data_IF_776869387715
#
_entry.id   IF_776869387715
#
_cell.length_a   1.000
_cell.length_b   1.000
_cell.length_c   1.000
_cell.angle_alpha   90.00
_cell.angle_beta   90.00
_cell.angle_gamma   90.00
#
_symmetry.space_group_name_H-M   'P 1'
#
loop_
_entity.id
_entity.type
_entity.pdbx_description
1 polymer ?
#
# COMPACT_ATOMS: atom_id res chain seq x y z
N UNK A 1 41.64 -13.26 15.07
CA UNK A 1 40.84 -13.90 14.20
C UNK A 1 40.03 -13.38 13.76
N UNK A 2 39.66 -12.92 11.95
CA UNK A 2 38.77 -11.87 12.18
C UNK A 2 37.12 -11.95 11.77
N UNK A 3 36.80 -10.95 12.38
CA UNK A 3 35.20 -11.09 12.41
C UNK A 3 34.54 -10.29 11.05
N UNK A 4 33.63 -11.15 10.72
CA UNK A 4 32.49 -10.88 9.36
C UNK A 4 32.15 -12.33 8.39
N UNK A 5 30.75 -12.30 8.07
CA UNK A 5 29.81 -11.86 7.51
C UNK A 5 29.00 -13.00 7.70
N UNK A 6 27.62 -12.75 8.01
CA UNK A 6 26.62 -13.27 7.85
C UNK A 6 25.62 -12.23 7.61
N UNK A 7 25.86 -11.18 7.09
CA UNK A 7 25.01 -9.76 6.51
C UNK A 7 24.31 -10.06 4.93
N UNK A 8 25.28 -10.65 4.41
CA UNK A 8 24.82 -11.25 2.96
C UNK A 8 23.01 -11.77 2.80
N UNK A 9 23.00 -13.02 3.21
CA UNK A 9 22.09 -13.85 2.83
C UNK A 9 20.24 -13.08 3.20
N UNK A 10 20.60 -12.74 4.38
CA UNK A 10 19.45 -11.93 4.92
C UNK A 10 18.59 -10.93 4.21
N UNK A 11 19.25 -10.10 3.36
CA UNK A 11 19.12 -9.02 2.93
C UNK A 11 18.08 -9.12 1.41
N UNK A 12 18.71 -9.81 0.64
CA UNK A 12 17.89 -10.38 -0.80
C UNK A 12 16.73 -10.97 -0.15
N UNK A 13 16.33 -12.07 1.01
CA UNK A 13 15.30 -12.09 1.41
C UNK A 13 14.34 -10.91 2.17
N UNK A 14 14.72 -10.12 2.47
CA UNK A 14 14.03 -9.09 3.21
C UNK A 14 13.42 -7.86 1.87
N UNK A 15 14.47 -7.86 1.32
CA UNK A 15 14.14 -6.91 -0.34
C UNK A 15 13.09 -7.55 -0.58
N UNK A 16 13.15 -8.96 -1.03
CA UNK A 16 11.47 -10.20 -1.90
C UNK A 16 10.71 -9.66 -0.86
N UNK A 17 10.44 -9.97 0.35
CA UNK A 17 9.72 -9.86 0.87
C UNK A 17 8.66 -8.39 1.42
N UNK A 18 9.68 -7.66 1.12
CA UNK A 18 9.08 -6.16 0.87
C UNK A 18 8.32 -5.92 -0.61
N UNK A 19 8.82 -6.35 -1.42
CA UNK A 19 8.14 -6.22 -2.73
C UNK A 19 6.66 -7.01 -2.76
N UNK A 20 7.02 -7.77 -2.14
CA UNK A 20 5.68 -8.82 -2.12
C UNK A 20 4.74 -8.13 -1.80
N UNK A 21 4.89 -7.78 -0.46
CA UNK A 21 4.21 -6.54 0.00
C UNK A 21 3.48 -5.62 -0.59
N UNK A 22 4.00 -4.61 -0.93
CA UNK A 22 4.18 -3.76 -1.69
C UNK A 22 3.24 -3.81 -2.84
N UNK A 23 3.54 -4.97 -3.58
CA UNK A 23 2.43 -5.47 -4.91
C UNK A 23 1.26 -6.25 -4.27
N UNK A 24 0.83 -6.52 -3.25
CA UNK A 24 0.04 -7.13 -3.11
C UNK A 24 -1.17 -6.25 -3.19
N UNK A 25 -2.01 -6.65 -4.22
CA UNK A 25 -3.13 -5.88 -4.55
C UNK A 25 -4.20 -6.26 -3.07
N UNK A 26 -5.12 -5.03 -2.78
CA UNK A 26 -6.59 -5.63 -2.50
C UNK A 26 -7.06 -6.28 -2.85
N UNK A 27 -7.73 -7.15 -1.99
CA UNK A 27 -9.01 -7.92 -2.31
C UNK A 27 -10.05 -7.79 -3.03
N UNK A 28 -10.40 -8.03 -4.44
CA UNK A 28 -11.17 -7.81 -5.45
C UNK A 28 -12.48 -7.47 -4.74
N UNK A 29 -13.26 -7.98 -4.16
CA UNK A 29 -14.38 -8.32 -3.08
C UNK A 29 -14.60 -7.06 -2.53
N UNK A 30 -13.28 -6.18 -1.63
CA UNK A 30 -13.37 -4.94 -1.07
C UNK A 30 -13.44 -4.24 -2.10
N UNK A 31 -12.46 -3.88 -3.09
CA UNK A 31 -12.61 -2.88 -3.92
C UNK A 31 -13.78 -2.78 -5.07
N UNK A 32 -14.80 -4.03 -5.22
CA UNK A 32 -15.94 -3.73 -6.06
C UNK A 32 -16.59 -3.50 -5.03
N UNK A 33 -17.22 -3.80 -3.78
CA UNK A 33 -17.86 -3.20 -2.90
C UNK A 33 -17.61 -1.83 -2.75
N UNK A 34 -16.45 -1.58 -2.39
CA UNK A 34 -16.44 0.42 -2.38
C UNK A 34 -16.70 0.92 -3.56
N UNK A 35 -16.11 0.28 -4.45
CA UNK A 35 -16.95 1.13 -5.75
C UNK A 35 -17.93 1.23 -6.01
N UNK A 36 -19.25 0.13 -6.24
CA UNK A 36 -20.31 -0.01 -5.67
C UNK A 36 -21.10 1.14 -4.78
N UNK A 37 -20.85 1.27 -3.76
CA UNK A 37 -21.22 1.92 -2.73
C UNK A 37 -20.60 3.47 -2.66
N UNK A 38 -19.43 3.97 -3.31
CA UNK A 38 -19.09 5.29 -4.01
C UNK A 38 -20.25 5.57 -5.22
N UNK A 39 -20.59 4.58 -6.02
CA UNK A 39 -21.81 5.14 -7.00
C UNK A 39 -22.78 5.37 -6.68
N UNK A 40 -23.66 4.42 -5.70
CA UNK A 40 -24.58 4.79 -4.97
C UNK A 40 -24.52 6.43 -4.27
N UNK A 41 -23.46 6.56 -3.64
CA UNK A 41 -23.25 7.84 -2.87
C UNK A 41 -23.44 8.90 -4.34
N UNK A 42 -22.62 8.80 -5.04
CA UNK A 42 -22.45 10.32 -5.97
C UNK A 42 -23.82 10.43 -6.83
N UNK A 43 -24.87 9.02 -6.88
CA UNK A 43 -26.48 9.08 -7.25
C UNK A 43 -27.09 9.78 -6.10
N UNK A 44 -27.15 9.70 -4.97
CA UNK A 44 -27.77 10.08 -3.98
C UNK A 44 -28.65 8.93 -3.57
N UNK A 45 -28.19 7.77 -3.93
CA UNK A 45 -29.03 6.73 -3.96
C UNK A 45 -28.58 5.92 -2.57
N UNK A 46 -27.95 6.04 -2.08
CA UNK A 46 -27.04 5.64 -0.70
C UNK A 46 -28.31 5.42 0.73
N UNK A 47 -28.39 4.02 1.20
CA UNK A 47 -28.66 4.59 2.37
C UNK A 47 -28.06 4.33 3.81
N UNK A 48 -28.17 4.66 4.75
CA UNK A 48 -27.69 5.02 6.02
C UNK A 48 -26.76 3.80 6.39
N UNK A 49 -27.20 2.95 6.29
CA UNK A 49 -26.31 1.10 6.63
C UNK A 49 -25.53 1.45 5.42
N UNK A 50 -25.57 1.68 4.00
CA UNK A 50 -24.77 1.59 3.22
C UNK A 50 -23.66 2.59 3.12
N UNK A 51 -23.86 3.98 3.47
CA UNK A 51 -23.05 4.66 4.14
C UNK A 51 -21.88 4.65 4.88
N UNK A 52 -22.03 3.73 6.47
CA UNK A 52 -22.02 3.43 7.52
C UNK A 52 -20.77 2.59 6.75
N UNK A 53 -21.47 1.50 6.21
CA UNK A 53 -20.85 0.40 5.11
C UNK A 53 -19.14 1.18 4.56
N UNK A 54 -20.01 2.03 4.01
CA UNK A 54 -18.80 3.00 2.72
C UNK A 54 -17.27 3.52 3.48
N UNK A 55 -18.05 4.08 4.87
CA UNK A 55 -17.10 4.19 5.96
C UNK A 55 -16.02 3.53 6.15
N UNK A 56 -16.24 2.19 6.68
CA UNK A 56 -15.72 1.17 7.13
C UNK A 56 -14.46 0.99 5.49
N UNK A 57 -15.04 0.87 5.08
CA UNK A 57 -14.24 0.54 3.24
C UNK A 57 -13.23 1.46 2.74
N UNK A 58 -13.73 2.78 3.18
CA UNK A 58 -12.34 3.74 3.25
C UNK A 58 -11.12 3.79 3.90
N UNK A 59 -11.54 3.42 5.63
CA UNK A 59 -10.82 3.16 6.62
C UNK A 59 -9.52 1.85 6.38
N UNK A 60 -10.37 0.71 5.62
CA UNK A 60 -9.69 -0.78 4.81
C UNK A 60 -8.83 0.18 4.25
N UNK A 61 -9.12 0.82 3.05
CA UNK A 61 -8.32 1.35 2.09
C UNK A 61 -7.05 2.50 2.34
N UNK A 62 -7.61 3.24 3.15
CA UNK A 62 -6.53 4.08 3.93
C UNK A 62 -5.24 3.61 4.80
N UNK A 63 -5.54 2.48 5.27
CA UNK A 63 -4.81 1.75 6.25
C UNK A 63 -4.01 0.95 5.14
N UNK A 64 -4.42 -0.03 4.43
CA UNK A 64 -3.54 -0.77 3.19
C UNK A 64 -2.64 0.18 2.62
N UNK A 65 -2.88 1.50 2.41
CA UNK A 65 -1.84 2.70 1.66
C UNK A 65 -1.11 3.14 2.53
N UNK A 66 -1.82 3.13 3.75
CA UNK A 66 -0.44 3.38 4.83
C UNK A 66 0.42 2.45 5.46
N UNK A 67 0.12 1.03 4.98
CA UNK A 67 1.06 -0.16 5.01
C UNK A 67 1.46 -0.64 4.36
N UNK A 68 1.29 -0.05 3.08
CA UNK A 68 2.01 -0.20 1.53
C UNK A 68 3.02 1.10 1.74
N UNK A 69 2.80 2.39 2.15
CA UNK A 69 3.69 2.77 2.51
C UNK A 69 5.37 2.88 2.89
N UNK A 70 4.31 2.54 4.80
CA UNK A 70 5.16 1.82 5.32
C UNK A 70 6.52 1.18 4.81
N UNK A 71 6.30 0.16 3.78
CA UNK A 71 6.96 -1.50 2.92
C UNK A 71 8.16 -0.32 2.18
N UNK A 72 7.81 0.72 1.40
CA UNK A 72 7.95 1.58 0.36
C UNK A 72 9.20 2.27 1.38
N UNK A 73 8.80 2.95 2.64
CA UNK A 73 9.92 3.78 3.53
C UNK A 73 11.15 2.60 3.73
N UNK A 74 11.03 1.17 4.25
CA UNK A 74 11.54 0.51 4.01
C UNK A 74 12.76 -0.06 3.91
N UNK A 75 11.78 -0.66 2.39
CA UNK A 75 12.59 -0.99 1.35
C UNK A 75 13.54 0.54 0.59
N UNK A 76 13.13 1.60 0.72
CA UNK A 76 14.08 2.53 0.90
C UNK A 76 15.11 2.63 1.77
N UNK A 77 15.11 2.44 2.92
CA UNK A 77 16.31 2.45 3.67
C UNK A 77 16.92 1.41 3.15
N UNK A 78 16.79 -0.06 3.07
CA UNK A 78 17.15 -0.84 2.78
C UNK A 78 18.10 -0.85 1.61
N UNK A 79 17.53 -0.36 0.53
CA UNK A 79 18.71 0.38 -0.40
C UNK A 79 19.11 1.62 -0.50
N UNK A 80 19.31 2.47 0.46
CA UNK A 80 20.15 3.71 0.30
C UNK A 80 19.37 4.65 -0.44
N UNK A 81 17.73 4.67 -1.16
CA UNK A 81 17.66 5.60 -2.21
C UNK A 81 16.67 6.58 -1.43
N UNK A 82 16.26 8.07 -2.39
CA UNK A 82 15.22 8.65 -1.61
C UNK A 82 13.93 7.64 -2.02
N UNK A 83 12.70 7.67 -1.39
CA UNK A 83 11.47 7.57 -1.37
C UNK A 83 11.00 7.80 -2.83
N UNK A 84 11.21 8.96 -2.87
CA UNK A 84 10.87 9.52 -4.60
C UNK A 84 11.57 8.84 -5.73
N UNK A 85 12.60 8.37 -5.58
CA UNK A 85 13.71 7.58 -6.86
C UNK A 85 13.34 6.26 -6.76
N UNK A 86 12.78 5.64 -5.58
CA UNK A 86 12.80 4.53 -5.06
C UNK A 86 11.11 4.17 -5.80
N UNK A 87 9.91 5.15 -5.95
CA UNK A 87 8.87 4.90 -6.22
C UNK A 87 8.87 4.91 -7.72
N UNK A 88 9.61 5.99 -8.26
CA UNK A 88 10.32 6.27 -9.91
C UNK A 88 10.65 4.76 -10.36
N UNK A 89 11.82 4.02 -9.62
CA UNK A 89 12.04 2.89 -10.11
C UNK A 89 11.28 1.61 -10.31
N UNK A 90 10.27 2.13 -8.93
CA UNK A 90 9.38 0.40 -9.38
C UNK A 90 7.74 0.77 -10.06
N UNK A 91 7.92 1.92 -11.04
CA UNK A 91 7.07 2.42 -11.51
C UNK A 91 5.29 2.91 -10.85
N UNK A 92 5.87 2.64 -9.38
CA UNK A 92 4.49 2.99 -8.51
C UNK A 92 3.66 4.84 -8.50
N UNK A 93 2.75 4.65 -9.57
CA UNK A 93 1.59 5.92 -9.38
C UNK A 93 1.00 5.97 -7.98
N UNK A 94 1.46 6.72 -7.06
CA UNK A 94 1.26 7.53 -5.90
C UNK A 94 0.25 8.32 -6.10
N UNK A 95 -1.10 7.55 -5.41
CA UNK A 95 -2.49 8.54 -5.31
C UNK A 95 -1.49 10.11 -5.48
N UNK A 96 -2.31 11.37 -6.09
CA UNK A 96 -1.72 13.04 -6.11
C UNK A 96 -2.44 13.19 -4.72
N UNK A 97 -1.55 13.85 -3.29
CA UNK A 97 -2.14 14.25 -2.53
C UNK A 97 -3.10 15.12 -2.79
N UNK A 98 -4.00 15.36 -2.61
CA UNK A 98 -4.70 16.39 -2.71
C UNK A 98 -4.71 17.17 -1.49
N UNK A 99 -3.97 18.33 -1.47
CA UNK A 99 -3.65 18.90 -0.44
C UNK A 99 -4.75 19.94 -0.70
#
# INVERSE_FOLDING_TARGET
MVVARRKAPDIPQQEAALLQKINQPLSIDILTEYQKLSQKQRNDQITPDENDRLLDLVDVLEQADAERMQHLLELAQLRKLPLDKLIQQLGIRTPAVHG
#
